data_IF_476471084688
#
_entry.id   IF_476471084688
#
_cell.length_a   1.000
_cell.length_b   1.000
_cell.length_c   1.000
_cell.angle_alpha   90.00
_cell.angle_beta   90.00
_cell.angle_gamma   90.00
#
_symmetry.space_group_name_H-M   'P 1'
#
loop_
_entity.id
_entity.type
_entity.pdbx_description
1 polymer ?
#
# COMPACT_ATOMS: atom_id res chain seq x y z
N UNK A 1 9.66 20.09 -20.86
CA UNK A 1 9.24 20.08 -19.40
C UNK A 1 10.08 19.31 -18.46
N UNK A 2 10.59 19.73 -17.38
CA UNK A 2 11.79 19.27 -17.06
C UNK A 2 11.25 18.39 -15.96
N UNK A 3 12.21 16.82 -16.03
CA UNK A 3 12.21 15.81 -15.04
C UNK A 3 12.25 16.15 -13.35
N UNK A 4 12.33 17.52 -13.10
CA UNK A 4 12.32 18.23 -11.67
C UNK A 4 10.82 18.72 -11.22
N UNK A 5 9.97 18.92 -12.28
CA UNK A 5 8.52 19.30 -12.37
C UNK A 5 7.14 17.95 -11.93
N UNK A 6 7.94 17.16 -12.70
CA UNK A 6 7.00 15.64 -12.70
C UNK A 6 7.53 15.37 -11.28
N UNK A 7 8.51 15.13 -10.65
CA UNK A 7 8.81 14.32 -9.24
C UNK A 7 8.60 15.19 -8.39
N UNK A 8 8.44 17.01 -8.47
CA UNK A 8 7.60 17.62 -7.49
C UNK A 8 5.95 17.12 -7.60
N UNK A 9 5.71 17.06 -8.95
CA UNK A 9 3.88 16.31 -9.21
C UNK A 9 3.97 15.80 -8.32
N UNK A 10 4.55 14.40 -8.24
CA UNK A 10 4.18 13.15 -7.64
C UNK A 10 4.47 13.08 -6.02
N UNK A 11 5.64 13.65 -5.70
CA UNK A 11 5.60 14.19 -4.49
C UNK A 11 4.53 15.26 -3.28
N UNK A 12 3.87 16.11 -4.36
CA UNK A 12 2.49 16.67 -3.77
C UNK A 12 1.32 16.00 -3.95
N UNK A 13 0.99 15.06 -5.04
CA UNK A 13 0.51 13.84 -4.81
C UNK A 13 0.08 12.87 -3.91
N UNK A 14 1.30 12.61 -3.63
CA UNK A 14 2.10 11.66 -2.62
C UNK A 14 1.32 12.14 -1.08
N UNK A 15 1.69 13.11 -0.82
CA UNK A 15 1.50 14.05 0.51
C UNK A 15 -0.13 14.59 0.51
N UNK A 16 -0.75 14.23 -0.40
CA UNK A 16 -2.29 15.24 -0.34
C UNK A 16 -2.91 13.74 -0.19
N UNK A 17 -2.34 12.29 -0.80
CA UNK A 17 -2.91 11.25 -0.68
C UNK A 17 -2.74 11.07 0.54
N UNK A 18 -2.10 10.96 1.22
CA UNK A 18 -1.28 10.18 2.58
C UNK A 18 -2.56 11.17 3.36
N UNK A 19 -2.78 12.62 3.65
CA UNK A 19 -3.24 13.59 4.29
C UNK A 19 -5.20 13.42 4.28
N UNK A 20 -4.91 13.13 2.98
CA UNK A 20 -6.83 12.66 2.91
C UNK A 20 -7.08 11.48 3.27
N UNK A 21 -6.13 10.42 2.77
CA UNK A 21 -6.44 9.04 4.03
C UNK A 21 -6.50 8.82 5.30
N UNK A 22 -5.19 9.78 6.20
CA UNK A 22 -5.16 10.52 7.71
C UNK A 22 -6.99 10.81 7.94
N UNK A 23 -6.96 11.66 7.33
CA UNK A 23 -8.55 12.41 7.29
C UNK A 23 -9.81 11.61 7.53
N UNK A 24 -9.57 9.91 7.17
CA UNK A 24 -11.04 9.86 6.95
C UNK A 24 -11.57 9.41 5.20
N UNK A 25 -10.89 10.29 4.43
CA UNK A 25 -11.24 9.96 3.01
C UNK A 25 -11.15 9.23 1.79
N UNK A 26 -10.63 7.71 2.14
CA UNK A 26 -9.84 7.30 1.71
C UNK A 26 -9.87 7.31 0.06
N UNK A 27 -11.19 7.86 -0.17
CA UNK A 27 -11.42 8.10 -1.94
C UNK A 27 -11.23 8.88 -2.32
N UNK A 28 -10.93 10.33 -1.46
CA UNK A 28 -9.91 11.24 -1.92
C UNK A 28 -8.53 10.96 -2.21
N UNK A 29 -7.58 9.81 -1.41
CA UNK A 29 -6.55 9.91 -1.13
C UNK A 29 -6.54 9.04 -2.55
N UNK A 30 -7.22 7.71 -2.86
CA UNK A 30 -7.04 7.04 -4.18
C UNK A 30 -7.17 7.83 -5.12
N UNK A 31 -8.03 9.06 -5.74
CA UNK A 31 -7.66 9.49 -7.08
C UNK A 31 -6.31 10.10 -6.64
N UNK A 32 -5.54 10.95 -5.66
CA UNK A 32 -4.49 11.86 -5.89
C UNK A 32 -3.25 10.45 -6.03
N UNK A 33 -2.96 9.24 -5.46
CA UNK A 33 -2.35 8.39 -5.63
C UNK A 33 -2.36 7.27 -6.87
N UNK A 34 -3.56 7.46 -7.12
CA UNK A 34 -3.65 7.01 -8.78
C UNK A 34 -2.87 7.85 -9.86
N UNK A 35 -3.66 9.14 -9.58
CA UNK A 35 -2.71 10.04 -10.79
C UNK A 35 -1.20 9.93 -10.30
N UNK A 36 -0.24 9.75 -9.55
CA UNK A 36 1.07 9.78 -8.81
C UNK A 36 2.03 8.17 -9.14
N UNK A 37 0.92 7.17 -9.03
CA UNK A 37 1.37 5.65 -9.78
C UNK A 37 1.16 5.93 -11.16
N UNK A 38 0.72 6.52 -11.77
CA UNK A 38 0.64 6.77 -13.76
C UNK A 38 1.84 7.22 -13.83
N UNK A 39 2.36 8.11 -13.19
CA UNK A 39 3.67 9.30 -13.03
C UNK A 39 4.57 8.19 -13.01
N UNK A 40 4.77 7.38 -11.89
CA UNK A 40 5.78 6.83 -11.52
C UNK A 40 5.36 4.96 -11.05
N UNK A 41 4.97 4.15 -12.01
CA UNK A 41 4.26 3.26 -12.03
C UNK A 41 5.18 2.06 -11.11
N UNK A 42 6.60 2.20 -10.91
CA UNK A 42 7.20 1.40 -9.81
C UNK A 42 7.80 2.04 -8.80
N UNK A 43 6.89 3.06 -8.94
CA UNK A 43 7.78 4.13 -7.01
C UNK A 43 6.64 2.92 -6.02
N UNK A 44 7.67 2.24 -5.07
CA UNK A 44 7.47 1.81 -3.84
C UNK A 44 6.34 1.69 -3.26
N UNK A 45 6.91 3.68 -2.99
CA UNK A 45 6.39 4.24 -1.33
C UNK A 45 4.82 4.71 -2.29
N UNK A 46 4.33 4.92 -3.44
CA UNK A 46 3.25 5.27 -4.21
C UNK A 46 2.34 3.73 -3.72
N UNK A 47 3.16 2.57 -4.05
CA UNK A 47 2.30 1.50 -4.38
C UNK A 47 2.16 1.13 -2.66
N UNK A 48 3.06 1.18 -1.39
CA UNK A 48 2.71 1.19 -0.28
C UNK A 48 1.39 1.97 0.14
N UNK A 49 1.14 3.35 -0.11
CA UNK A 49 0.15 4.55 0.05
C UNK A 49 -1.07 3.88 -0.67
N UNK A 50 -1.19 3.48 -1.92
CA UNK A 50 -2.17 2.77 -2.52
C UNK A 50 -2.56 1.41 -1.44
N UNK A 51 -1.74 0.48 -1.10
CA UNK A 51 -2.19 -0.62 -0.31
C UNK A 51 -2.91 -0.35 1.05
N UNK A 52 -2.40 0.93 1.26
CA UNK A 52 -2.85 1.64 2.80
C UNK A 52 -4.13 2.26 2.23
N UNK A 53 -4.59 2.73 1.16
CA UNK A 53 -5.99 3.79 0.67
C UNK A 53 -6.95 2.86 0.68
N UNK A 54 -6.41 1.24 -0.66
CA UNK A 54 -7.37 0.65 -0.84
C UNK A 54 -7.80 0.11 0.87
N UNK A 55 -7.07 -0.45 1.51
CA UNK A 55 -7.18 -1.53 2.50
C UNK A 55 -8.50 0.02 3.56
N UNK A 56 -8.21 0.65 3.75
CA UNK A 56 -8.90 2.10 4.10
C UNK A 56 -10.02 1.87 3.49
N UNK A 57 -10.40 1.80 2.01
CA UNK A 57 -11.53 1.77 1.30
C UNK A 57 -12.30 0.64 1.14
N UNK A 58 -11.58 -0.07 1.51
CA UNK A 58 -12.38 -1.53 1.73
C UNK A 58 -12.47 -2.41 0.08
N UNK A 59 -11.72 -2.00 -0.81
CA UNK A 59 -11.66 -2.77 -1.71
C UNK A 59 -9.97 -3.38 -1.85
N UNK A 60 -10.12 -4.64 -0.95
CA UNK A 60 -9.20 -5.69 -0.80
C UNK A 60 -8.79 -6.13 -1.38
N UNK A 61 -9.38 -6.66 -2.94
CA UNK A 61 -8.81 -7.21 -3.99
C UNK A 61 -7.68 -6.47 -4.83
N UNK A 62 -7.47 -5.14 -4.66
CA UNK A 62 -7.00 -4.23 -5.51
C UNK A 62 -5.71 -3.68 -4.02
N UNK A 63 -5.63 -3.67 -2.86
CA UNK A 63 -4.88 -3.93 -1.63
C UNK A 63 -4.09 -5.20 -2.39
N UNK A 64 -4.44 -6.55 -2.44
CA UNK A 64 -3.38 -7.43 -2.64
C UNK A 64 -2.99 -7.33 -4.05
N UNK A 65 -3.31 -7.06 -5.06
CA UNK A 65 -2.77 -7.08 -6.15
C UNK A 65 -1.62 -5.56 -5.79
N UNK A 66 -1.59 -4.38 -5.37
CA UNK A 66 -0.91 -3.84 -5.25
C UNK A 66 0.54 -4.65 -4.19
N UNK A 67 0.13 -4.78 -3.59
CA UNK A 67 1.03 -5.87 -2.38
C UNK A 67 1.59 -6.75 -3.03
N UNK A 68 1.14 -7.24 -3.77
CA UNK A 68 1.85 -8.55 -4.83
C UNK A 68 3.02 -8.09 -5.73
N UNK A 69 3.01 -6.94 -6.11
CA UNK A 69 3.64 -5.83 -6.99
C UNK A 69 4.90 -5.39 -6.40
N UNK A 70 4.67 -5.52 -5.17
CA UNK A 70 5.24 -4.57 -4.24
C UNK A 70 6.74 -6.15 -3.80
N UNK A 71 5.51 -7.09 -3.81
CA UNK A 71 6.65 -8.19 -2.91
C UNK A 71 7.59 -8.84 -4.61
N UNK A 72 7.40 -8.55 -5.70
CA UNK A 72 7.75 -8.71 -6.91
C UNK A 72 8.98 -8.04 -7.07
N UNK A 73 8.68 -6.59 -6.30
CA UNK A 73 9.82 -5.67 -6.41
C UNK A 73 11.15 -5.86 -5.47
N UNK A 74 10.54 -6.31 -4.24
CA UNK A 74 11.41 -5.53 -2.42
C UNK A 74 11.72 -7.10 -2.54
N UNK A 75 10.72 -8.38 -2.79
CA UNK A 75 10.89 -9.94 -1.98
C UNK A 75 9.66 -9.52 -1.00
N UNK A 76 9.30 -10.85 -0.38
CA UNK A 76 8.10 -10.38 0.64
C UNK A 76 8.97 -10.50 1.69
N UNK A 77 8.25 -9.48 2.77
CA UNK A 77 9.30 -8.53 4.20
C UNK A 77 8.13 -8.99 4.98
N UNK A 78 8.37 -8.92 6.55
CA UNK A 78 7.45 -8.79 7.33
C UNK A 78 6.81 -7.55 7.78
N UNK A 79 7.00 -6.34 6.97
CA UNK A 79 6.12 -5.19 7.25
C UNK A 79 5.34 -5.60 5.86
N UNK A 80 4.97 -6.29 4.83
CA UNK A 80 4.18 -6.48 3.38
C UNK A 80 3.65 -7.45 4.29
N UNK A 81 3.77 -8.60 4.61
CA UNK A 81 3.03 -9.11 5.40
C UNK A 81 2.16 -9.07 6.68
N UNK A 82 2.80 -8.12 6.96
CA UNK A 82 1.62 -7.04 8.05
C UNK A 82 0.42 -6.52 7.72
N UNK A 83 0.68 -5.99 6.24
CA UNK A 83 -0.07 -5.08 5.70
C UNK A 83 -1.26 -5.85 4.94
N UNK A 84 -0.62 -7.22 4.29
CA UNK A 84 -1.58 -8.27 4.30
C UNK A 84 -2.72 -8.73 4.66
N UNK A 85 -1.99 -9.37 5.99
CA UNK A 85 -2.98 -9.59 7.12
C UNK A 85 -3.99 -8.20 7.69
N UNK A 86 -4.03 -7.22 7.26
CA UNK A 86 -4.19 -6.03 7.98
C UNK A 86 -5.84 -5.78 7.04
N UNK A 87 -5.30 -6.12 5.14
CA UNK A 87 -6.22 -6.03 4.30
C UNK A 87 -7.30 -7.12 4.43
N UNK A 88 -6.84 -8.08 4.65
CA UNK A 88 -7.61 -9.72 4.53
C UNK A 88 -8.56 -9.17 5.65
N UNK A 89 -8.58 -8.76 6.72
CA UNK A 89 -8.85 -8.59 7.95
C UNK A 89 -10.11 -8.11 8.20
N UNK A 90 -9.59 -6.92 7.32
CA UNK A 90 -11.12 -5.55 6.92
C UNK A 90 -11.99 -5.89 5.63
N UNK A 91 -11.53 -6.91 5.34
CA UNK A 91 -12.20 -7.51 4.28
C UNK A 91 -13.52 -8.30 4.70
N UNK A 92 -13.19 -9.46 6.10
CA UNK A 92 -13.64 -10.14 6.71
C UNK A 92 -12.91 -11.67 6.86
N UNK A 93 -11.93 -11.28 5.68
CA UNK A 93 -10.95 -13.02 5.29
C UNK A 93 -10.19 -13.59 6.75
N UNK A 94 -10.97 -13.68 7.88
CA UNK A 94 -9.55 -13.76 8.70
C UNK A 94 -9.01 -14.78 9.51
N UNK A 95 -9.39 -16.01 8.30
CA UNK A 95 -8.39 -17.00 8.68
C UNK A 95 -7.45 -17.06 7.72
N UNK A 96 -7.26 -16.40 6.73
CA UNK A 96 -6.22 -15.82 5.44
C UNK A 96 -5.48 -14.67 6.31
N UNK A 97 -6.20 -13.57 6.65
CA UNK A 97 -5.55 -12.88 7.93
C UNK A 97 -4.82 -13.57 8.76
N UNK A 98 -5.11 -14.58 9.50
CA UNK A 98 -4.29 -14.95 10.58
C UNK A 98 -3.00 -15.76 9.99
N UNK A 99 -3.24 -16.58 9.12
CA UNK A 99 -2.31 -17.25 8.45
C UNK A 99 -0.95 -15.90 7.93
N UNK A 100 -1.29 -15.04 7.39
CA UNK A 100 -0.52 -13.76 7.34
C UNK A 100 0.57 -13.22 8.60
N UNK A 101 -0.71 -13.30 9.62
CA UNK A 101 0.01 -13.09 10.76
C UNK A 101 0.64 -13.48 11.71
N UNK A 102 0.74 -14.72 11.36
CA UNK A 102 1.23 -16.11 11.75
C UNK A 102 3.12 -15.54 10.88
N UNK A 103 3.41 -15.76 9.71
CA UNK A 103 4.11 -15.83 8.77
C UNK A 103 4.70 -14.33 9.42
N UNK A 104 4.31 -13.17 9.45
CA UNK A 104 4.87 -12.22 9.86
C UNK A 104 5.67 -12.33 11.18
N UNK A 105 5.07 -12.81 12.09
CA UNK A 105 5.64 -12.92 13.55
C UNK A 105 6.82 -14.24 13.55
N UNK A 106 6.72 -14.92 12.60
CA UNK A 106 7.83 -15.93 12.07
C UNK A 106 8.93 -15.46 11.72
N UNK A 107 8.45 -14.20 10.59
CA UNK A 107 9.85 -13.69 9.72
C UNK A 107 10.20 -12.51 10.86
N UNK A 108 9.36 -11.98 11.75
CA UNK A 108 9.84 -10.86 12.63
C UNK A 108 11.11 -11.60 14.05
N UNK A 109 10.78 -12.93 14.10
CA UNK A 109 11.66 -13.57 15.04
C UNK A 109 13.06 -13.67 14.12
N UNK A 110 12.72 -14.36 13.11
CA UNK A 110 14.31 -14.74 12.44
C UNK A 110 15.09 -13.75 11.88
N UNK A 111 14.45 -12.38 11.65
CA UNK A 111 15.43 -11.30 11.70
C UNK A 111 15.84 -10.63 13.10
N UNK A 112 15.66 -11.37 14.47
CA UNK A 112 16.46 -11.09 15.53
C UNK A 112 18.03 -11.80 15.70
#
# INVERSE_FOLDING_TARGET
>A
MSISQDRECIELLHGMGDLYRRSGQPQRALVMLLIAIQLAPTNSALLHSLVLAFTDSGDTDRAIAALDRLVEQQGESAALLLLRSRALWKAGRKDDARQCFRRYLEARRAAQ
#
